data_IF_984501425012
#
_entry.id   IF_984501425012
#
_cell.length_a   1.000
_cell.length_b   1.000
_cell.length_c   1.000
_cell.angle_alpha   90.00
_cell.angle_beta   90.00
_cell.angle_gamma   90.00
#
_symmetry.space_group_name_H-M   'P 1'
#
loop_
_entity.id
_entity.type
_entity.pdbx_description
1 polymer ?
#
# COMPACT_ATOMS: atom_id res chain seq x y z
N UNK A 1 9.57 1.29 -23.30
CA UNK A 1 9.91 0.62 -22.42
C UNK A 1 9.28 -0.37 -21.37
N UNK A 2 9.56 0.62 -20.25
CA UNK A 2 9.14 -0.09 -19.12
C UNK A 2 7.47 -1.21 -18.75
N UNK A 3 6.30 -0.11 -19.75
CA UNK A 3 5.18 -1.34 -19.84
C UNK A 3 5.45 -2.39 -20.11
N UNK A 4 5.69 -2.93 -21.80
CA UNK A 4 6.22 -3.78 -22.17
C UNK A 4 7.17 -5.18 -20.82
N UNK A 5 8.45 -4.32 -20.42
CA UNK A 5 8.68 -5.33 -18.88
C UNK A 5 7.61 -5.77 -18.15
N UNK A 6 6.66 -5.05 -17.80
CA UNK A 6 5.77 -5.43 -16.88
C UNK A 6 4.57 -6.25 -17.55
N UNK A 7 4.27 -5.75 -18.80
CA UNK A 7 3.47 -6.57 -19.52
C UNK A 7 3.99 -8.07 -19.51
N UNK A 8 5.34 -8.36 -19.83
CA UNK A 8 6.24 -9.42 -20.01
C UNK A 8 6.06 -9.92 -18.61
N UNK A 9 6.55 -9.70 -17.48
CA UNK A 9 6.64 -10.15 -16.42
C UNK A 9 4.93 -10.66 -16.12
N UNK A 10 3.94 -9.65 -16.48
CA UNK A 10 2.87 -10.67 -16.07
C UNK A 10 2.16 -11.93 -17.12
N UNK A 11 3.02 -11.83 -18.22
CA UNK A 11 2.66 -13.12 -18.98
C UNK A 11 3.47 -14.06 -18.94
N UNK A 12 4.84 -13.85 -18.37
CA UNK A 12 5.32 -14.71 -17.06
C UNK A 12 4.67 -15.40 -16.24
N UNK A 13 3.79 -14.62 -15.29
CA UNK A 13 3.09 -15.08 -13.87
C UNK A 13 2.20 -15.71 -14.60
N UNK A 14 1.43 -15.40 -15.60
CA UNK A 14 -0.45 -16.11 -16.51
C UNK A 14 0.20 -16.97 -16.66
N UNK A 15 1.51 -17.31 -17.35
CA UNK A 15 1.91 -18.97 -18.02
C UNK A 15 2.20 -19.72 -17.31
N UNK A 16 2.71 -19.24 -16.03
CA UNK A 16 3.33 -19.95 -14.95
C UNK A 16 1.75 -20.39 -13.80
N UNK A 17 0.55 -20.15 -14.09
CA UNK A 17 -0.39 -20.15 -13.55
C UNK A 17 -0.73 -21.02 -13.96
N UNK A 18 -1.38 -20.54 -15.62
CA UNK A 18 -1.68 -22.19 -16.84
C UNK A 18 -1.26 -23.16 -16.26
N UNK A 19 -0.28 -22.86 -16.22
CA UNK A 19 0.38 -24.42 -15.76
C UNK A 19 0.79 -25.35 -15.18
N UNK A 20 0.38 -24.74 -14.04
CA UNK A 20 0.21 -25.16 -12.43
C UNK A 20 -1.54 -25.78 -12.44
N UNK A 21 -2.54 -24.51 -12.86
CA UNK A 21 -3.87 -25.21 -13.13
C UNK A 21 -4.39 -26.50 -14.19
N UNK A 22 -3.51 -25.79 -15.02
CA UNK A 22 -3.54 -27.54 -15.93
C UNK A 22 -3.27 -29.03 -15.16
N UNK A 23 -2.15 -28.98 -14.66
CA UNK A 23 -1.37 -29.82 -13.61
C UNK A 23 -2.03 -30.32 -12.73
N UNK A 24 -3.22 -29.52 -12.00
CA UNK A 24 -3.16 -29.57 -11.04
C UNK A 24 -5.49 -30.13 -11.55
N UNK A 25 -5.11 -29.62 -12.50
CA UNK A 25 -7.00 -30.66 -13.69
C UNK A 25 -6.22 -32.18 -13.53
N UNK A 26 -5.08 -32.95 -13.93
CA UNK A 26 -5.25 -33.57 -14.25
C UNK A 26 -4.61 -35.02 -13.23
N UNK A 27 -4.08 -34.37 -12.02
CA UNK A 27 -4.45 -35.46 -10.97
C UNK A 27 -5.31 -35.82 -10.34
N UNK A 28 -5.19 -37.32 -10.32
CA UNK A 28 -6.31 -38.18 -9.90
C UNK A 28 -7.19 -37.52 -8.41
N UNK A 29 -6.24 -37.52 -7.80
CA UNK A 29 -6.72 -36.71 -7.01
C UNK A 29 -6.86 -35.00 -7.48
N UNK A 30 -8.14 -34.41 -7.10
CA UNK A 30 -8.54 -33.05 -7.28
C UNK A 30 -7.22 -32.24 -5.71
N UNK A 31 -6.46 -31.96 -6.31
CA UNK A 31 -5.24 -31.47 -5.36
C UNK A 31 -3.80 -31.16 -6.06
N UNK A 32 -2.92 -30.11 -5.75
CA UNK A 32 -1.66 -29.99 -6.18
C UNK A 32 -1.08 -30.63 -5.34
N UNK A 33 0.02 -31.54 -5.62
CA UNK A 33 0.60 -32.40 -4.86
C UNK A 33 2.48 -32.17 -5.11
N UNK A 34 3.15 -32.28 -4.18
CA UNK A 34 4.69 -32.40 -4.21
C UNK A 34 5.26 -30.89 -4.69
N UNK A 35 6.09 -30.91 -5.53
CA UNK A 35 6.94 -29.73 -5.89
C UNK A 35 5.76 -28.59 -6.73
N UNK A 36 4.41 -29.19 -7.19
CA UNK A 36 3.42 -28.03 -7.76
C UNK A 36 2.88 -27.18 -6.90
N UNK A 37 2.43 -27.52 -5.62
CA UNK A 37 2.21 -27.43 -4.75
C UNK A 37 2.64 -25.76 -4.08
N UNK A 38 4.36 -26.65 -3.70
CA UNK A 38 5.47 -25.43 -3.12
C UNK A 38 5.54 -24.71 -4.54
N UNK A 39 5.60 -24.60 -5.89
CA UNK A 39 5.27 -23.73 -6.86
C UNK A 39 4.53 -22.53 -6.41
N UNK A 40 3.04 -23.23 -6.62
CA UNK A 40 2.12 -22.59 -6.62
C UNK A 40 1.75 -21.38 -5.30
N UNK A 41 2.59 -21.79 -4.21
CA UNK A 41 2.53 -21.06 -2.74
C UNK A 41 3.87 -20.31 -3.12
N UNK A 42 5.06 -20.40 -3.57
CA UNK A 42 6.12 -19.63 -3.82
C UNK A 42 5.26 -18.18 -4.85
N UNK A 43 4.93 -18.57 -5.85
CA UNK A 43 4.32 -17.33 -7.06
C UNK A 43 3.51 -16.72 -5.75
N UNK A 44 2.13 -17.37 -5.31
CA UNK A 44 1.69 -16.69 -4.19
C UNK A 44 2.20 -15.64 -2.98
N UNK A 45 2.81 -16.45 -2.67
CA UNK A 45 4.13 -15.82 -1.68
C UNK A 45 4.82 -14.22 -1.94
N UNK A 46 5.40 -14.57 -3.52
CA UNK A 46 6.19 -13.27 -4.17
C UNK A 46 5.16 -12.50 -4.39
N UNK A 47 4.37 -12.81 -4.85
CA UNK A 47 3.01 -11.83 -5.65
C UNK A 47 2.09 -10.94 -4.09
N UNK A 48 1.87 -11.61 -3.09
CA UNK A 48 1.49 -11.03 -2.08
C UNK A 48 3.12 -10.39 -0.88
N UNK A 49 3.79 -11.09 -1.16
CA UNK A 49 5.14 -9.88 -1.01
C UNK A 49 5.28 -8.32 -1.03
N UNK A 50 5.03 -8.51 -2.78
CA UNK A 50 5.52 -7.25 -3.12
C UNK A 50 3.67 -6.27 -3.64
N UNK A 51 2.47 -7.09 -2.77
CA UNK A 51 1.04 -6.13 -2.86
C UNK A 51 0.60 -5.77 -3.70
N UNK A 52 1.02 -7.28 -4.91
CA UNK A 52 0.03 -7.01 -6.08
C UNK A 52 -1.00 -8.00 -6.27
N UNK A 53 -1.33 -8.95 -5.08
CA UNK A 53 -2.62 -9.62 -4.67
C UNK A 53 -2.71 -9.83 -3.38
N UNK A 54 -3.73 -9.36 -2.98
CA UNK A 54 -4.26 -9.93 -1.22
C UNK A 54 -3.61 -11.56 -1.09
N UNK A 55 -3.49 -11.15 0.43
CA UNK A 55 -3.19 -12.34 0.87
C UNK A 55 -4.19 -13.15 1.28
N UNK A 56 -5.76 -13.39 0.70
CA UNK A 56 -7.13 -14.18 0.45
C UNK A 56 -6.70 -15.25 -1.37
N UNK A 57 -5.77 -14.48 -1.43
CA UNK A 57 -6.21 -15.14 -3.35
C UNK A 57 -6.02 -16.11 -3.37
N UNK A 58 -6.39 -17.07 -4.83
CA UNK A 58 -5.67 -18.19 -5.39
C UNK A 58 -5.14 -17.97 -6.61
N UNK A 59 -4.68 -18.83 -7.02
CA UNK A 59 -3.81 -18.92 -8.00
C UNK A 59 -4.71 -18.53 -9.31
N UNK A 60 -5.94 -18.52 -9.20
CA UNK A 60 -6.64 -18.46 -10.31
C UNK A 60 -6.75 -16.93 -10.31
N UNK A 61 -6.42 -15.87 -9.15
CA UNK A 61 -6.52 -14.79 -9.66
C UNK A 61 -5.27 -13.60 -10.02
N UNK A 62 -4.64 -14.33 -10.32
CA UNK A 62 -2.81 -14.07 -11.25
C UNK A 62 -3.93 -14.03 -12.71
N UNK A 63 -4.47 -14.68 -13.17
CA UNK A 63 -5.04 -14.70 -14.29
C UNK A 63 -5.88 -13.14 -14.69
N UNK A 64 -6.56 -12.95 -13.72
CA UNK A 64 -7.47 -11.48 -13.54
C UNK A 64 -6.37 -10.34 -13.59
N UNK A 65 -5.13 -10.40 -13.12
CA UNK A 65 -3.94 -9.35 -12.91
C UNK A 65 -4.09 -8.62 -14.12
N UNK A 66 -3.98 -7.37 -14.13
CA UNK A 66 -3.41 -6.31 -14.89
C UNK A 66 -2.11 -5.69 -15.10
N UNK A 67 -1.69 -5.09 -15.92
CA UNK A 67 -0.33 -4.11 -16.11
C UNK A 67 -0.37 -3.46 -15.29
N UNK A 68 -1.31 -2.55 -15.10
CA UNK A 68 -1.19 -1.07 -14.26
C UNK A 68 -0.72 -2.01 -12.64
N UNK A 69 -1.49 -3.11 -12.57
CA UNK A 69 -0.84 -3.91 -10.93
C UNK A 69 0.68 -3.65 -10.60
N UNK A 70 1.12 -3.76 -11.70
CA UNK A 70 2.78 -3.87 -11.26
C UNK A 70 3.44 -2.79 -11.69
N UNK A 71 2.17 -2.15 -12.58
CA UNK A 71 3.51 -0.50 -12.68
C UNK A 71 3.13 0.42 -11.48
N UNK A 72 2.14 -0.22 -10.32
CA UNK A 72 1.73 0.74 -9.02
C UNK A 72 2.54 0.35 -8.50
N UNK A 73 3.27 -1.03 -8.50
CA UNK A 73 4.27 -1.54 -7.55
C UNK A 73 5.88 -0.65 -7.48
N UNK A 74 5.57 0.11 -8.47
CA UNK A 74 7.38 0.63 -8.81
C UNK A 74 7.76 1.82 -7.97
N UNK A 75 9.10 1.75 -7.01
CA UNK A 75 8.92 3.17 -6.85
C UNK A 75 8.70 4.28 -7.07
N UNK A 76 8.91 4.59 -8.55
CA UNK A 76 8.53 5.90 -9.28
C UNK A 76 6.72 6.23 -8.60
N UNK A 77 5.87 5.14 -8.83
CA UNK A 77 4.90 5.11 -8.41
C UNK A 77 4.20 5.76 -7.09
N UNK A 78 4.89 4.72 -5.91
CA UNK A 78 5.26 4.64 -4.53
C UNK A 78 5.46 5.83 -4.42
N UNK A 79 6.60 6.76 -4.77
CA UNK A 79 7.42 8.01 -3.61
C UNK A 79 6.14 9.24 -4.65
N UNK A 80 5.72 9.13 -5.44
CA UNK A 80 4.26 9.71 -6.36
C UNK A 80 3.08 10.11 -4.95
N UNK A 81 2.63 8.52 -4.56
CA UNK A 81 1.58 7.96 -3.88
C UNK A 81 1.76 8.41 -2.24
N UNK A 82 3.01 8.27 -2.15
CA UNK A 82 3.52 8.87 -0.35
C UNK A 82 3.73 10.58 -0.51
N UNK A 83 3.25 11.09 -1.40
CA UNK A 83 3.47 12.36 -1.52
C UNK A 83 5.08 13.06 -1.83
N UNK A 84 5.92 12.55 -1.85
CA UNK A 84 6.92 12.56 -1.35
C UNK A 84 7.94 13.74 -2.81
N UNK A 85 6.96 13.33 -4.00
CA UNK A 85 7.34 14.30 -5.00
C UNK A 85 5.83 14.86 -5.65
N UNK A 86 5.61 16.26 -6.30
CA UNK A 86 4.25 15.99 -6.75
C UNK A 86 4.21 15.59 -8.17
N UNK A 87 5.13 15.29 -8.93
CA UNK A 87 4.70 14.65 -9.92
C UNK A 87 5.28 13.65 -10.16
N UNK A 88 4.92 12.67 -11.34
CA UNK A 88 5.88 11.30 -12.15
C UNK A 88 7.29 11.97 -12.50
N UNK A 89 7.37 12.89 -13.04
CA UNK A 89 8.71 13.10 -13.71
C UNK A 89 9.51 13.49 -12.57
N UNK A 90 8.93 14.50 -11.60
CA UNK A 90 9.78 14.80 -10.15
C UNK A 90 9.92 13.54 -9.48
N UNK A 91 9.11 12.85 -9.60
CA UNK A 91 9.77 11.71 -8.62
C UNK A 91 10.88 10.85 -9.27
N UNK A 92 10.97 10.70 -10.79
CA UNK A 92 11.71 10.17 -11.35
C UNK A 92 13.01 10.80 -11.18
N UNK A 93 13.26 12.29 -10.91
CA UNK A 93 14.69 12.96 -11.33
C UNK A 93 15.24 12.65 -9.56
N UNK A 94 14.31 12.61 -8.47
CA UNK A 94 14.67 12.46 -7.23
C UNK A 94 15.48 10.87 -6.95
N UNK A 95 14.75 10.22 -8.02
CA UNK A 95 15.26 8.51 -7.35
C UNK A 95 16.34 8.69 -8.60
N UNK A 96 16.66 9.29 -9.53
CA UNK A 96 17.84 8.97 -10.56
C UNK A 96 19.17 9.82 -9.82
N UNK A 97 18.79 11.29 -8.86
CA UNK A 97 19.69 11.92 -8.69
C UNK A 97 19.88 11.10 -7.36
N UNK A 98 18.70 10.83 -6.91
CA UNK A 98 19.14 9.16 -5.33
C UNK A 98 19.02 10.46 -4.00
N UNK A 99 17.92 11.05 -4.38
CA UNK A 99 17.39 12.17 -3.26
C UNK A 99 16.58 11.21 -2.26
N UNK A 100 16.29 9.99 -2.88
CA UNK A 100 15.27 8.53 -2.35
C UNK A 100 15.76 7.74 -1.57
N UNK A 101 15.67 7.03 -0.26
CA UNK A 101 16.02 6.25 0.10
C UNK A 101 15.14 4.91 0.70
N UNK A 102 15.50 3.73 0.58
CA UNK A 102 14.65 2.71 1.32
C UNK A 102 15.32 2.45 2.37
N UNK A 103 14.53 1.79 3.44
CA UNK A 103 15.42 1.31 4.85
C UNK A 103 16.78 1.46 4.71
N UNK A 104 16.92 3.62 4.40
CA UNK A 104 18.23 3.91 5.04
C UNK A 104 19.00 3.39 3.63
N UNK A 105 18.87 2.81 2.63
CA UNK A 105 19.57 2.94 1.54
C UNK A 105 19.61 3.32 0.19
N UNK A 106 20.05 4.78 -0.44
CA UNK A 106 19.86 4.71 -1.58
C UNK A 106 19.23 4.13 -2.96
N UNK A 107 18.04 4.52 -3.12
CA UNK A 107 18.00 3.75 -4.28
C UNK A 107 17.60 4.77 -5.62
N UNK A 108 18.11 4.36 -6.45
CA UNK A 108 18.72 5.08 -7.75
C UNK A 108 17.90 4.38 -9.02
N UNK A 109 17.14 3.47 -8.89
CA UNK A 109 16.87 2.97 -10.20
C UNK A 109 14.74 3.27 -9.68
N UNK A 110 14.43 3.84 -10.71
CA UNK A 110 12.79 4.32 -10.77
C UNK A 110 12.25 2.97 -11.06
N UNK A 111 12.31 1.61 -11.75
CA UNK A 111 11.55 0.78 -11.98
C UNK A 111 11.83 -0.51 -11.42
N UNK A 112 12.40 -0.41 -9.94
CA UNK A 112 12.63 -1.20 -8.92
C UNK A 112 10.91 -1.44 -8.19
N UNK A 113 10.83 -2.92 -8.16
CA UNK A 113 9.53 -2.81 -7.71
C UNK A 113 10.04 -3.11 -6.21
N UNK A 114 8.92 -2.15 -5.15
CA UNK A 114 8.73 -2.01 -3.52
C UNK A 114 8.09 -3.50 -3.42
N UNK A 115 8.68 -4.01 -2.11
CA UNK A 115 7.82 -4.69 -1.07
C UNK A 115 7.00 -4.07 -0.88
N UNK A 116 5.96 -4.81 0.06
CA UNK A 116 4.92 -4.18 0.93
C UNK A 116 5.50 -3.54 2.43
N UNK A 117 6.24 -4.47 3.08
CA UNK A 117 7.29 -3.76 4.16
C UNK A 117 7.90 -2.72 3.96
N UNK A 118 8.84 -2.79 2.20
CA UNK A 118 9.47 -1.72 2.57
C UNK A 118 9.22 -0.23 1.83
N UNK A 119 7.59 -0.29 2.03
CA UNK A 119 7.06 0.89 1.29
C UNK A 119 6.63 1.83 2.70
N UNK A 120 6.56 1.48 3.47
CA UNK A 120 6.62 2.03 4.95
C UNK A 120 7.92 2.90 5.16
N UNK A 121 8.73 2.39 4.75
CA UNK A 121 10.88 3.14 4.84
C UNK A 121 11.17 3.71 3.80
N UNK A 122 10.25 3.68 2.69
CA UNK A 122 10.59 5.31 1.59
C UNK A 122 10.65 6.50 2.21
N UNK A 123 11.67 7.26 2.07
CA UNK A 123 11.69 8.55 2.97
C UNK A 123 13.09 9.17 2.04
N UNK A 124 13.18 10.75 2.45
CA UNK A 124 14.35 11.03 1.45
C UNK A 124 15.78 10.99 2.53
N UNK A 125 16.80 10.49 1.50
CA UNK A 125 18.16 10.30 1.87
C UNK A 125 18.89 11.01 3.22
N UNK A 126 19.33 10.69 3.50
CA UNK A 126 19.73 11.96 4.88
C UNK A 126 20.60 12.97 4.63
N UNK A 127 21.60 12.92 3.43
CA UNK A 127 22.54 13.40 2.90
C UNK A 127 21.97 14.41 1.72
N UNK A 128 20.32 14.40 1.34
CA UNK A 128 19.84 14.75 0.69
C UNK A 128 19.33 16.24 1.20
N UNK A 129 19.61 17.77 0.30
CA UNK A 129 19.13 18.89 0.90
C UNK A 129 17.27 18.79 0.81
N UNK A 130 16.78 18.27 0.00
CA UNK A 130 15.17 17.71 0.05
C UNK A 130 14.79 17.18 1.58
N UNK A 131 15.52 16.86 2.68
CA UNK A 131 15.29 16.58 4.28
C UNK A 131 14.41 17.52 4.97
N UNK A 132 15.44 19.08 4.55
CA UNK A 132 14.61 20.22 5.14
C UNK A 132 13.68 20.32 4.90
N UNK A 133 12.57 20.59 5.73
CA UNK A 133 11.07 21.00 5.65
C UNK A 133 11.13 22.22 4.80
N UNK A 134 11.78 23.37 5.27
CA UNK A 134 11.70 24.92 4.62
C UNK A 134 11.75 24.52 2.45
N UNK A 135 12.75 23.26 2.42
CA UNK A 135 13.29 23.46 0.79
C UNK A 135 11.59 24.02 -0.45
N UNK A 136 12.33 24.57 -0.94
CA UNK A 136 10.75 25.14 -2.08
C UNK A 136 10.22 24.27 -2.98
N UNK A 137 11.64 22.95 -3.39
CA UNK A 137 11.13 22.07 -4.31
C UNK A 137 10.33 20.54 -3.45
N UNK A 138 10.18 20.81 -2.23
CA UNK A 138 9.59 19.63 -1.15
C UNK A 138 7.86 19.67 -0.98
N UNK A 139 7.48 18.69 -1.99
CA UNK A 139 5.88 19.09 -1.94
C UNK A 139 5.53 19.16 -0.56
N UNK A 140 4.45 19.85 0.05
CA UNK A 140 3.66 20.65 0.80
C UNK A 140 3.46 19.03 1.39
N UNK A 141 3.27 18.51 2.27
CA UNK A 141 2.92 17.26 2.84
C UNK A 141 1.69 17.52 3.11
N UNK A 142 0.60 17.33 2.15
CA UNK A 142 -1.27 17.37 2.09
C UNK A 142 -1.32 16.30 2.84
N UNK A 143 -0.91 15.37 2.66
CA UNK A 143 -1.63 13.76 3.53
C UNK A 143 -1.34 14.21 5.09
N UNK A 144 -0.30 14.86 5.48
CA UNK A 144 0.57 15.44 7.02
C UNK A 144 -0.91 16.53 7.22
N UNK A 145 -1.15 17.28 6.43
CA UNK A 145 -2.33 18.43 6.66
C UNK A 145 -4.11 18.06 6.96
N UNK A 146 -4.34 16.96 5.78
CA UNK A 146 -5.34 16.30 6.31
C UNK A 146 -5.46 15.38 7.29
N UNK A 147 -4.73 14.65 7.85
CA UNK A 147 -5.10 14.02 8.62
C UNK A 147 -4.95 14.97 9.87
N UNK A 148 -4.54 16.25 9.38
CA UNK A 148 -4.31 16.89 11.30
C UNK A 148 -6.13 17.55 11.24
N UNK A 149 -6.09 17.70 9.97
CA UNK A 149 -7.54 18.60 9.41
C UNK A 149 -8.77 17.23 9.63
N UNK A 150 -8.87 16.42 9.71
CA UNK A 150 -9.80 15.05 9.63
C UNK A 150 -9.85 14.77 11.49
N UNK A 151 -8.57 15.15 12.41
CA UNK A 151 -8.73 15.05 13.56
C UNK A 151 -9.26 16.77 14.06
N UNK A 152 -8.97 17.46 13.69
CA UNK A 152 -9.62 18.58 13.95
C UNK A 152 -11.75 18.70 13.56
N UNK A 153 -11.88 17.97 12.37
CA UNK A 153 -12.90 18.10 12.52
C UNK A 153 -13.80 16.70 13.21
N UNK A 154 -12.97 15.78 13.61
CA UNK A 154 -13.48 14.84 14.75
C UNK A 154 -13.99 15.10 15.90
N UNK A 155 -13.01 16.01 16.35
CA UNK A 155 -12.88 16.79 17.88
C UNK A 155 -14.44 18.07 18.14
N UNK A 156 -14.02 18.67 16.68
CA UNK A 156 -15.21 19.95 16.81
C UNK A 156 -16.61 19.23 16.72
N UNK A 157 -16.98 17.65 16.23
CA UNK A 157 -18.00 17.06 16.15
C UNK A 157 -18.55 16.66 17.39
N UNK A 158 -17.56 16.08 17.97
CA UNK A 158 -17.97 15.40 19.19
C UNK A 158 -18.01 16.57 20.38
N UNK A 159 -17.14 18.24 19.99
CA UNK A 159 -17.70 19.14 20.65
C UNK A 159 -19.19 19.07 20.95
N UNK A 160 -19.62 19.66 19.22
CA UNK A 160 -20.99 19.82 19.11
C UNK A 160 -22.04 18.72 19.64
N UNK A 161 -22.13 17.13 19.49
CA UNK A 161 -23.21 16.23 20.41
C UNK A 161 -22.63 16.99 21.73
N UNK A 162 -21.32 16.72 22.17
CA UNK A 162 -21.83 17.40 23.76
C UNK A 162 -22.67 17.74 24.01
N UNK A 163 -22.30 19.30 23.75
CA UNK A 163 -23.53 20.60 23.74
C UNK A 163 -24.67 20.43 23.42
N UNK A 164 -25.35 19.22 22.57
CA UNK A 164 -26.59 18.71 22.11
C UNK A 164 -27.88 18.35 22.97
N UNK A 165 -26.34 16.76 24.12
CA UNK A 165 -27.04 16.16 25.07
C UNK A 165 -27.63 17.02 26.37
N UNK A 166 -28.70 16.61 26.34
CA UNK A 166 -29.71 17.58 27.48
C UNK A 166 -29.62 17.08 28.59
N UNK A 167 -29.38 18.18 29.49
CA UNK A 167 -28.96 17.69 30.94
C UNK A 167 -29.50 16.76 31.28
N UNK A 168 -28.99 16.05 32.15
CA UNK A 168 -29.58 14.26 32.64
C UNK A 168 -30.79 15.08 33.70
N UNK A 169 -32.18 15.25 33.79
CA UNK A 169 -33.13 15.19 35.18
C UNK A 169 -32.69 14.30 36.05
N UNK A 170 -32.01 14.71 37.01
CA UNK A 170 -31.96 14.33 37.91
C UNK A 170 -33.38 13.36 38.85
N UNK A 171 -33.36 12.34 38.49
CA UNK A 171 -35.32 11.80 39.05
C UNK A 171 -34.57 11.38 40.88
N UNK A 172 -34.23 12.52 41.47
CA UNK A 172 -34.68 12.39 42.70
C UNK A 172 -35.88 12.35 43.41
N UNK A 173 -36.27 10.56 43.15
CA UNK A 173 -37.24 10.14 44.31
C UNK A 173 -37.02 9.79 45.43
N UNK A 174 -37.38 10.80 46.40
CA UNK A 174 -37.71 10.83 47.80
C UNK A 174 -38.48 9.55 48.04
N UNK A 175 -37.91 8.57 48.49
CA UNK A 175 -38.98 7.65 49.39
C UNK A 175 -39.20 7.94 50.72
N UNK A 176 -40.49 8.67 50.61
CA UNK A 176 -41.18 9.00 51.90
C UNK A 176 -42.05 7.48 52.46
N UNK A 177 -41.72 7.45 53.43
CA UNK A 177 -41.78 6.36 53.88
C UNK A 177 -43.50 6.46 54.44
N UNK A 178 -43.97 5.26 55.34
CA UNK A 178 -45.10 5.30 56.00
C UNK A 178 -44.84 3.87 56.48
N UNK A 179 -45.04 3.36 57.71
CA UNK A 179 -46.00 3.12 58.57
C UNK A 179 -46.91 2.46 58.57
#
# INVERSE_FOLDING_TARGET
REVWKAASKLRMYRSEARTLLASAANSQERGLEGHQKTQSEEILAKLIRYGIIKSDANIDDILSLKTENILERRLQTQVLRLGLARTVVQARQFITHGHIAINGRKATVPGMLVSKEDEMHIGYYSTSPLVSESHPERPVQVAASLADSTTTLRAVAEAKQAREKPPERGGGRKKRGRR
#
